data_IF_426912257920
#
_entry.id   IF_426912257920
#
_cell.length_a   1.000
_cell.length_b   1.000
_cell.length_c   1.000
_cell.angle_alpha   90.00
_cell.angle_beta   90.00
_cell.angle_gamma   90.00
#
_symmetry.space_group_name_H-M   'P 1'
#
loop_
_entity.id
_entity.type
_entity.pdbx_description
1 polymer ?
#
# COMPACT_ATOMS: atom_id res chain seq x y z
N UNK A 1 -28.03 -10.03 -10.24
CA UNK A 1 -27.15 -10.27 -8.76
C UNK A 1 -25.07 -10.02 -9.39
N UNK A 2 -24.83 -11.19 -10.52
CA UNK A 2 -23.36 -10.90 -10.87
C UNK A 2 -22.85 -9.18 -11.45
N UNK A 3 -23.64 -8.56 -12.06
CA UNK A 3 -23.47 -7.33 -12.57
C UNK A 3 -23.62 -6.00 -11.24
N UNK A 4 -23.78 -6.29 -10.25
CA UNK A 4 -23.84 -5.40 -9.21
C UNK A 4 -22.68 -5.83 -8.59
N UNK A 5 -21.95 -6.93 -8.45
CA UNK A 5 -21.34 -7.64 -7.70
C UNK A 5 -19.45 -7.08 -8.33
N UNK A 6 -19.51 -7.42 -9.17
CA UNK A 6 -18.42 -6.81 -10.40
C UNK A 6 -18.38 -5.27 -10.70
N UNK A 7 -19.30 -4.69 -10.66
CA UNK A 7 -19.26 -2.82 -10.62
C UNK A 7 -18.62 -2.58 -9.22
N UNK A 8 -19.07 -3.40 -8.27
CA UNK A 8 -18.73 -2.80 -6.59
C UNK A 8 -16.82 -3.61 -6.42
N UNK A 9 -16.64 -4.43 -6.77
CA UNK A 9 -15.30 -5.47 -6.89
C UNK A 9 -14.10 -3.84 -8.19
N UNK A 10 -14.60 -3.73 -9.03
CA UNK A 10 -13.80 -2.51 -10.08
C UNK A 10 -13.89 -1.30 -9.41
N UNK A 11 -14.88 -0.88 -8.54
CA UNK A 11 -15.07 0.50 -7.75
C UNK A 11 -13.71 0.15 -6.86
N UNK A 12 -13.30 -1.34 -5.85
CA UNK A 12 -13.24 -1.02 -4.40
C UNK A 12 -11.22 -1.15 -5.77
N UNK A 13 -11.12 -1.81 -6.53
CA UNK A 13 -10.03 -2.04 -7.47
C UNK A 13 -9.47 -0.33 -8.01
N UNK A 14 -10.50 0.12 -8.11
CA UNK A 14 -9.98 1.91 -8.89
C UNK A 14 -9.47 2.19 -7.61
N UNK A 15 -10.52 2.61 -6.39
CA UNK A 15 -9.94 3.02 -5.25
C UNK A 15 -8.37 2.76 -4.60
N UNK A 16 -8.25 1.44 -4.53
CA UNK A 16 -6.67 1.19 -4.50
C UNK A 16 -5.25 1.49 -5.46
N UNK A 17 -6.29 2.01 -6.71
CA UNK A 17 -5.41 2.61 -7.61
C UNK A 17 -5.28 4.34 -7.59
N UNK A 18 -6.27 4.84 -6.82
CA UNK A 18 -6.28 5.78 -6.50
C UNK A 18 -5.30 6.38 -5.58
N UNK A 19 -5.59 5.86 -4.51
CA UNK A 19 -4.21 5.58 -2.83
C UNK A 19 -2.99 5.27 -3.19
N UNK A 20 -2.66 4.54 -4.23
CA UNK A 20 -0.98 4.02 -4.88
C UNK A 20 -0.61 5.32 -5.46
N UNK A 21 -1.20 5.70 -6.46
CA UNK A 21 -1.06 7.21 -7.24
C UNK A 21 -1.13 8.15 -6.00
N UNK A 22 -1.60 8.89 -5.26
CA UNK A 22 -1.38 9.80 -4.56
C UNK A 22 0.02 9.52 -3.31
N UNK A 23 -0.07 8.81 -2.90
CA UNK A 23 0.72 7.95 -1.97
C UNK A 23 2.24 8.20 -2.71
N UNK A 24 2.65 7.53 -3.96
CA UNK A 24 3.48 7.85 -4.69
C UNK A 24 3.95 8.97 -5.31
N UNK A 25 3.18 9.90 -5.36
CA UNK A 25 2.94 11.57 -5.79
C UNK A 25 3.52 12.52 -4.39
N UNK A 26 3.12 11.85 -3.12
CA UNK A 26 3.16 12.83 -2.32
C UNK A 26 4.69 12.46 -1.67
N UNK A 27 5.01 10.80 -1.99
CA UNK A 27 6.71 10.61 -1.80
C UNK A 27 7.64 11.03 -2.64
N UNK A 28 7.21 11.59 -3.86
CA UNK A 28 8.49 12.53 -4.56
C UNK A 28 8.22 13.28 -4.83
N UNK A 29 7.45 14.30 -3.73
CA UNK A 29 7.50 15.44 -3.48
C UNK A 29 7.86 15.80 -2.33
N UNK A 30 8.61 14.49 -1.27
CA UNK A 30 8.72 14.90 0.14
C UNK A 30 7.52 15.10 1.18
N UNK A 31 6.35 14.72 0.26
CA UNK A 31 5.41 15.10 1.71
C UNK A 31 4.95 13.89 2.26
N UNK A 32 6.20 13.07 2.97
CA UNK A 32 5.59 11.81 4.03
C UNK A 32 4.91 11.69 5.25
N UNK A 33 4.32 13.05 5.66
CA UNK A 33 3.28 12.93 6.52
C UNK A 33 1.77 12.66 6.05
N UNK A 34 2.01 13.54 5.07
CA UNK A 34 0.46 12.69 4.23
C UNK A 34 0.63 11.59 3.56
N UNK A 35 2.25 11.43 3.21
CA UNK A 35 1.86 9.68 2.74
C UNK A 35 1.24 8.51 3.60
N UNK A 36 2.11 8.70 4.98
CA UNK A 36 2.15 7.78 5.89
C UNK A 36 0.61 7.84 6.02
N UNK A 37 -0.20 8.70 6.22
CA UNK A 37 -1.67 8.88 6.69
C UNK A 37 -2.17 8.17 5.69
N UNK A 38 -2.42 8.07 4.54
CA UNK A 38 -3.04 7.30 3.04
C UNK A 38 -2.55 6.28 3.34
N UNK A 39 -1.22 5.91 3.69
CA UNK A 39 -0.44 4.71 4.12
C UNK A 39 -0.87 3.54 4.62
N UNK A 40 -1.56 4.31 5.92
CA UNK A 40 -2.17 3.83 7.15
C UNK A 40 -3.79 3.24 6.96
N UNK A 41 -4.46 4.35 6.04
CA UNK A 41 -5.59 4.46 6.08
C UNK A 41 -6.06 3.18 4.80
N UNK A 42 -4.86 3.01 4.08
CA UNK A 42 -4.92 1.78 2.97
C UNK A 42 -4.59 0.86 3.72
N UNK A 43 -4.16 0.27 4.65
CA UNK A 43 -3.69 -0.83 5.49
C UNK A 43 -4.37 -1.43 6.67
N UNK A 44 -5.54 -0.07 6.63
CA UNK A 44 -6.56 -0.58 8.23
C UNK A 44 -7.56 -0.44 7.25
N UNK A 45 -8.25 -0.16 6.22
CA UNK A 45 -9.09 -0.64 5.81
C UNK A 45 -9.75 -1.91 5.16
N UNK A 46 -10.06 -2.79 5.68
CA UNK A 46 -10.44 -4.09 5.56
C UNK A 46 -11.26 -5.00 3.99
N UNK A 47 -12.04 -3.42 3.56
CA UNK A 47 -12.78 -3.50 2.65
C UNK A 47 -12.08 -2.99 1.73
N UNK A 48 -11.30 -2.52 1.90
CA UNK A 48 -10.08 -1.91 0.48
C UNK A 48 -9.45 -3.67 0.04
N UNK A 49 -9.59 -3.59 -1.14
CA UNK A 49 -9.13 -5.30 -1.77
C UNK A 49 -8.72 -4.61 -3.07
N UNK A 50 -7.65 -5.48 -3.44
CA UNK A 50 -6.78 -5.72 -3.18
C UNK A 50 -5.55 -4.71 -1.98
N UNK A 51 -5.03 -5.24 -0.70
CA UNK A 51 -4.18 -4.81 -0.01
C UNK A 51 -2.38 -4.15 -0.69
N UNK A 52 -2.72 -2.59 -0.43
CA UNK A 52 -0.94 -2.41 -0.87
C UNK A 52 0.05 -3.31 -1.19
N UNK A 53 -0.05 -2.75 -2.92
CA UNK A 53 1.05 -3.87 -3.64
C UNK A 53 2.80 -3.52 -3.53
N UNK A 54 3.61 -3.82 -4.28
CA UNK A 54 5.03 -3.66 -4.17
C UNK A 54 5.24 -2.58 -4.15
N UNK A 55 4.55 -2.02 -5.51
CA UNK A 55 4.71 -0.78 -5.96
C UNK A 55 4.67 0.90 -5.19
N UNK A 56 3.37 0.29 -4.10
CA UNK A 56 3.41 1.47 -2.92
C UNK A 56 4.36 1.33 -1.93
N UNK A 57 4.93 -0.05 -1.53
CA UNK A 57 5.61 0.01 -0.76
C UNK A 57 7.32 0.46 -1.04
N UNK A 58 7.66 0.49 -2.16
CA UNK A 58 8.51 1.09 -2.70
C UNK A 58 8.60 2.10 -2.94
N UNK A 59 7.35 2.95 -3.03
CA UNK A 59 7.49 4.69 -2.89
C UNK A 59 7.94 5.19 -1.72
N UNK A 60 6.86 4.70 -0.69
CA UNK A 60 7.17 4.83 0.70
C UNK A 60 8.72 4.76 1.27
N UNK A 61 9.44 3.50 0.68
CA UNK A 61 10.60 3.32 1.00
C UNK A 61 11.28 4.52 0.10
N UNK A 62 11.33 4.77 -0.56
CA UNK A 62 11.77 5.74 -1.85
C UNK A 62 12.07 7.14 -0.80
N UNK A 63 10.70 7.31 -0.68
CA UNK A 63 10.64 9.05 0.54
C UNK A 63 11.21 8.67 1.33
N UNK A 64 11.05 7.62 2.05
CA UNK A 64 12.10 8.24 3.50
C UNK A 64 13.47 7.96 3.45
N UNK A 65 13.95 7.36 2.28
CA UNK A 65 15.59 7.77 2.48
C UNK A 65 15.82 8.56 1.31
N UNK A 66 15.00 9.61 0.52
CA UNK A 66 15.26 11.20 0.47
C UNK A 66 14.67 11.80 1.17
N UNK A 67 14.19 11.72 2.73
CA UNK A 67 14.14 12.72 3.40
C UNK A 67 15.30 11.99 4.23
N UNK A 68 16.13 11.26 4.65
CA UNK A 68 17.35 10.37 4.79
C UNK A 68 16.63 10.03 6.40
N UNK A 69 15.04 9.36 6.41
CA UNK A 69 14.75 8.73 7.51
C UNK A 69 14.70 6.96 7.17
N UNK A 70 15.89 6.66 7.20
CA UNK A 70 16.43 5.24 6.90
C UNK A 70 15.95 4.10 7.69
N UNK A 71 15.46 5.14 8.96
CA UNK A 71 15.04 3.73 9.91
C UNK A 71 13.86 3.05 9.30
N UNK A 72 13.21 4.68 9.37
CA UNK A 72 11.33 3.92 9.17
C UNK A 72 11.22 3.30 7.26
N UNK A 73 12.32 3.63 6.53
CA UNK A 73 12.43 2.45 5.22
C UNK A 73 12.42 1.33 5.48
N UNK A 74 13.50 0.84 6.39
CA UNK A 74 13.69 -0.17 6.84
C UNK A 74 12.49 -0.90 7.81
N UNK A 75 11.61 -0.35 8.63
CA UNK A 75 10.36 -0.35 9.29
C UNK A 75 9.74 -1.39 7.97
N UNK A 76 9.05 -0.12 6.92
CA UNK A 76 8.51 -0.51 5.97
C UNK A 76 8.74 -1.64 4.83
N UNK A 77 9.98 -1.53 4.84
CA UNK A 77 10.27 -2.98 4.19
C UNK A 77 10.63 -4.36 5.03
N UNK A 78 10.55 -4.65 6.10
CA UNK A 78 10.35 -5.83 6.76
C UNK A 78 8.73 -5.89 7.02
N UNK A 79 8.07 -4.80 6.99
CA UNK A 79 6.78 -4.70 6.88
C UNK A 79 6.19 -5.59 5.84
N UNK A 80 6.73 -5.76 4.29
CA UNK A 80 6.46 -6.00 3.00
C UNK A 80 6.92 -7.38 3.21
N UNK A 81 7.84 -7.63 3.65
CA UNK A 81 8.44 -8.98 3.63
C UNK A 81 7.80 -10.16 4.69
N UNK A 82 6.91 -9.67 5.84
CA UNK A 82 5.86 -10.34 6.46
C UNK A 82 5.03 -10.77 5.89
N UNK A 83 4.01 -9.44 5.01
CA UNK A 83 3.20 -9.75 3.86
C UNK A 83 3.27 -10.99 2.97
N UNK A 84 4.69 -10.87 2.45
CA UNK A 84 4.75 -11.63 1.28
C UNK A 84 4.89 -13.39 2.30
N UNK A 85 5.87 -13.45 3.11
CA UNK A 85 5.63 -14.77 4.06
C UNK A 85 4.46 -15.19 4.12
N UNK A 86 3.59 -14.66 4.61
CA UNK A 86 2.18 -14.26 5.42
C UNK A 86 1.72 -15.00 3.88
N UNK A 87 1.43 -14.64 2.99
CA UNK A 87 0.95 -15.15 1.06
C UNK A 87 1.16 -16.46 1.29
N UNK A 88 2.45 -16.65 1.50
CA UNK A 88 3.42 -18.37 1.05
C UNK A 88 2.48 -19.34 1.91
N UNK A 89 2.42 -18.65 3.20
CA UNK A 89 1.67 -19.48 4.58
C UNK A 89 0.43 -20.27 4.40
N UNK A 90 -0.24 -19.19 3.60
CA UNK A 90 -1.85 -19.53 3.42
C UNK A 90 -2.40 -19.96 2.15
N UNK A 91 -0.95 -20.41 0.99
CA UNK A 91 -1.00 -21.76 0.00
C UNK A 91 -0.63 -22.85 -0.03
N UNK A 92 -0.43 -23.35 1.63
CA UNK A 92 -0.12 -24.71 1.50
C UNK A 92 -1.69 -25.16 2.48
N UNK A 93 -2.90 -25.68 2.17
CA UNK A 93 -3.66 -26.41 1.95
C UNK A 93 -4.55 -26.40 0.37
#
# INVERSE_FOLDING_TARGET
>A
METFNESQQQGRKRMVGCYSNMIARLCERGMMWEAEGLFEDMCSDKDLSPPPDVSTFRSMVNGYVRSGRVDDAIKISNKLAILKLRKVSIYED
#
